data_IF_963900080542
#
_entry.id   IF_963900080542
#
_cell.length_a   1.000
_cell.length_b   1.000
_cell.length_c   1.000
_cell.angle_alpha   90.00
_cell.angle_beta   90.00
_cell.angle_gamma   90.00
#
_symmetry.space_group_name_H-M   'P 1'
#
loop_
_entity.id
_entity.type
_entity.pdbx_description
1 polymer ?
#
# COMPACT_ATOMS: atom_id res chain seq x y z
N UNK A 1 15.64 -4.60 -8.95
CA UNK A 1 14.38 -5.69 -9.34
C UNK A 1 14.03 -5.30 -10.69
N UNK A 2 13.79 -6.59 -11.61
CA UNK A 2 13.32 -6.62 -12.60
C UNK A 2 12.11 -7.14 -13.32
N UNK A 3 11.27 -7.74 -12.49
CA UNK A 3 10.46 -8.71 -12.84
C UNK A 3 8.78 -7.78 -12.83
N UNK A 4 9.09 -6.36 -12.56
CA UNK A 4 7.62 -5.53 -12.45
C UNK A 4 8.27 -4.11 -12.91
N UNK A 5 7.71 -3.66 -13.86
CA UNK A 5 7.98 -2.13 -14.04
C UNK A 5 7.42 -1.15 -13.22
N UNK A 6 6.67 -1.43 -13.15
CA UNK A 6 5.45 -0.56 -12.55
C UNK A 6 4.50 -0.97 -10.88
N UNK A 7 4.70 -0.11 -9.63
CA UNK A 7 4.48 -0.62 -8.76
C UNK A 7 2.90 -1.50 -8.21
N UNK A 8 1.98 -0.96 -9.30
CA UNK A 8 0.58 -1.55 -9.05
C UNK A 8 0.70 -3.02 -9.94
N UNK A 9 1.72 -3.24 -10.77
CA UNK A 9 2.04 -4.93 -11.18
C UNK A 9 2.06 -6.02 -9.94
N UNK A 10 3.00 -5.57 -9.06
CA UNK A 10 3.47 -5.80 -7.53
C UNK A 10 2.26 -6.35 -6.79
N UNK A 11 1.39 -5.27 -6.97
CA UNK A 11 -0.04 -5.63 -6.15
C UNK A 11 -0.98 -6.58 -6.78
N UNK A 12 -1.21 -6.05 -8.08
CA UNK A 12 -2.06 -7.15 -8.52
C UNK A 12 -1.68 -8.73 -9.02
N UNK A 13 -0.12 -8.48 -9.13
CA UNK A 13 0.21 -10.11 -8.94
C UNK A 13 -0.38 -10.87 -7.24
N UNK A 14 -0.17 -9.91 -6.55
CA UNK A 14 -0.83 -10.32 -5.11
C UNK A 14 -2.31 -10.43 -5.29
N UNK A 15 -3.46 -9.57 -6.44
CA UNK A 15 -4.69 -9.77 -6.23
C UNK A 15 -5.44 -9.06 -5.15
N UNK A 16 -4.39 -8.01 -4.62
CA UNK A 16 -5.42 -6.96 -4.12
C UNK A 16 -6.06 -5.77 -4.77
N UNK A 17 -5.46 -6.02 -6.07
CA UNK A 17 -6.43 -4.98 -6.68
C UNK A 17 -7.79 -4.62 -6.58
N UNK A 18 -8.88 -3.96 -6.82
CA UNK A 18 -10.18 -4.01 -6.97
C UNK A 18 -10.21 -4.94 -8.36
N UNK A 19 -11.54 -5.82 -8.75
CA UNK A 19 -11.87 -6.15 -9.48
C UNK A 19 -12.71 -5.59 -10.34
N UNK A 20 -13.07 -5.78 -11.90
CA UNK A 20 -13.58 -5.19 -12.86
C UNK A 20 -14.78 -5.18 -13.20
N UNK A 21 -16.19 -5.23 -13.00
CA UNK A 21 -17.21 -5.53 -13.23
C UNK A 21 -18.16 -4.48 -14.16
N UNK A 22 -17.82 -4.80 -15.61
CA UNK A 22 -18.10 -3.91 -16.78
C UNK A 22 -18.96 -4.55 -17.99
N UNK A 23 -19.69 -3.98 -18.40
CA UNK A 23 -20.40 -4.81 -19.28
C UNK A 23 -21.12 -3.94 -19.88
N UNK A 24 -20.99 -3.30 -21.62
CA UNK A 24 -21.19 -2.70 -22.28
C UNK A 24 -21.50 -0.94 -21.81
N UNK A 25 -22.56 -1.11 -21.18
CA UNK A 25 -23.06 0.38 -20.97
C UNK A 25 -23.16 0.75 -19.36
N UNK A 26 -22.71 -0.89 -18.65
CA UNK A 26 -22.50 -0.90 -16.90
C UNK A 26 -21.30 -0.75 -16.25
N UNK A 27 -20.77 0.07 -15.35
CA UNK A 27 -19.91 0.28 -14.62
C UNK A 27 -20.23 0.02 -13.13
N UNK A 28 -19.71 -1.16 -12.72
CA UNK A 28 -19.75 -1.31 -11.40
C UNK A 28 -18.99 -0.54 -10.22
N UNK A 29 -19.87 -0.03 -9.58
CA UNK A 29 -19.07 1.23 -8.76
C UNK A 29 -18.57 0.20 -7.07
N UNK A 30 -19.14 -0.99 -6.45
CA UNK A 30 -18.74 -1.31 -5.92
C UNK A 30 -18.09 -3.05 -6.17
N UNK A 31 -17.05 -2.16 -6.51
CA UNK A 31 -15.98 -3.48 -6.74
C UNK A 31 -15.44 -4.02 -5.63
N UNK A 32 -15.55 -5.50 -5.46
CA UNK A 32 -14.61 -6.29 -4.48
C UNK A 32 -12.93 -6.79 -4.47
N UNK A 33 -12.31 -6.92 -3.67
CA UNK A 33 -10.70 -7.58 -4.49
C UNK A 33 -10.91 -8.58 -4.99
N UNK A 34 -9.99 -8.09 -6.56
CA UNK A 34 -9.79 -9.40 -7.67
C UNK A 34 -9.61 -10.38 -6.66
N UNK A 35 -9.10 -10.73 -6.03
CA UNK A 35 -8.31 -11.73 -5.30
C UNK A 35 -7.58 -12.89 -6.43
N UNK A 36 -7.29 -12.87 -7.90
CA UNK A 36 -6.55 -13.44 -8.74
C UNK A 36 -5.15 -13.92 -8.43
N UNK A 37 -4.04 -12.87 -7.76
CA UNK A 37 -3.26 -13.05 -7.60
C UNK A 37 -2.66 -13.99 -6.33
N UNK A 38 -1.26 -14.26 -6.01
CA UNK A 38 -1.43 -15.34 -4.65
C UNK A 38 -1.92 -15.35 -3.74
N UNK A 39 -2.57 -16.08 -2.98
CA UNK A 39 -2.66 -16.17 -1.97
C UNK A 39 -2.00 -16.05 -0.62
N UNK A 40 -1.07 -16.81 -0.54
CA UNK A 40 0.21 -16.75 0.29
C UNK A 40 0.37 -15.09 0.48
N UNK A 41 0.96 -14.59 -0.91
CA UNK A 41 1.56 -13.30 -0.76
C UNK A 41 0.27 -12.20 0.10
N UNK A 42 -0.90 -12.65 -0.17
CA UNK A 42 -1.54 -11.85 0.52
C UNK A 42 -2.54 -11.79 2.15
N UNK A 43 -2.25 -13.04 2.66
CA UNK A 43 -1.80 -13.39 3.71
C UNK A 43 -0.83 -12.64 4.46
N UNK A 44 0.31 -12.75 4.01
CA UNK A 44 1.83 -12.08 4.18
C UNK A 44 1.38 -10.34 4.40
N UNK A 45 1.04 -10.25 3.64
CA UNK A 45 0.77 -8.39 3.49
C UNK A 45 -0.49 -8.02 4.21
N UNK A 46 -1.01 -8.92 4.69
CA UNK A 46 -2.30 -8.92 4.86
C UNK A 46 -1.40 -8.46 6.95
N UNK A 47 -1.23 -9.82 6.97
CA UNK A 47 -0.30 -9.92 8.61
C UNK A 47 1.04 -8.58 8.71
N UNK A 48 1.31 -8.24 7.96
CA UNK A 48 2.52 -7.23 7.87
C UNK A 48 1.71 -5.88 8.27
N UNK A 49 0.89 -5.17 7.27
CA UNK A 49 -0.37 -4.73 7.22
C UNK A 49 -1.05 -4.30 8.83
N UNK A 50 -1.32 -5.40 9.29
CA UNK A 50 -2.05 -5.64 10.67
C UNK A 50 -0.86 -4.99 12.03
N UNK A 51 0.42 -5.82 11.99
CA UNK A 51 1.56 -5.82 12.77
C UNK A 51 2.22 -3.85 12.27
N UNK A 52 2.11 -3.36 11.19
CA UNK A 52 2.73 -2.27 11.15
C UNK A 52 1.46 -1.23 11.97
N UNK A 53 0.57 -1.39 11.75
CA UNK A 53 -0.61 -0.41 12.26
C UNK A 53 -0.28 -0.52 13.82
N UNK A 54 0.09 -1.45 14.34
CA UNK A 54 -0.16 -1.66 15.65
C UNK A 54 0.65 -0.69 16.49
N UNK A 55 0.17 -0.32 18.01
CA UNK A 55 0.23 0.48 18.66
C UNK A 55 1.02 -0.75 20.12
N UNK A 56 2.16 -0.02 20.74
CA UNK A 56 2.68 -1.00 21.83
C UNK A 56 1.85 -0.60 22.99
N UNK A 57 2.26 -1.06 24.14
CA UNK A 57 1.54 -0.48 25.37
C UNK A 57 1.89 0.68 26.16
N UNK A 58 2.58 1.37 25.29
CA UNK A 58 3.50 2.19 25.96
C UNK A 58 2.70 3.53 24.63
N UNK A 59 1.67 3.49 24.28
CA UNK A 59 1.00 4.01 23.45
C UNK A 59 1.82 4.44 22.16
N UNK A 60 3.03 4.09 21.88
CA UNK A 60 3.68 4.16 20.60
C UNK A 60 3.58 3.36 19.13
N UNK A 61 2.88 3.87 18.57
CA UNK A 61 2.72 3.52 17.23
C UNK A 61 4.52 2.75 16.57
N UNK A 62 4.37 1.10 16.08
CA UNK A 62 5.22 0.74 15.56
C UNK A 62 5.84 1.43 14.04
N UNK A 63 4.57 1.94 13.30
CA UNK A 63 5.14 2.41 12.27
C UNK A 63 4.01 4.04 11.99
N UNK A 64 4.30 5.17 12.39
CA UNK A 64 3.63 6.60 12.90
C UNK A 64 2.75 7.01 11.48
N UNK A 65 3.85 6.79 10.24
CA UNK A 65 3.05 6.78 9.13
C UNK A 65 2.15 6.03 8.74
N UNK A 66 2.28 5.12 8.95
CA UNK A 66 1.21 4.10 8.11
C UNK A 66 0.20 3.66 9.56
N UNK A 67 0.38 4.06 10.47
CA UNK A 67 -0.70 4.13 11.59
C UNK A 67 -1.49 5.41 11.11
N UNK A 68 -0.93 6.66 11.26
CA UNK A 68 -1.66 7.28 11.01
C UNK A 68 -2.48 7.43 9.81
N UNK A 69 -1.89 6.86 8.65
CA UNK A 69 -2.61 7.02 7.70
C UNK A 69 -4.49 6.40 7.95
N UNK A 70 -3.99 4.64 8.57
CA UNK A 70 -4.71 4.38 8.85
C UNK A 70 -5.64 4.98 9.71
N UNK A 71 -5.73 5.61 10.44
CA UNK A 71 -6.68 6.39 11.61
C UNK A 71 -7.46 7.38 10.67
N UNK A 72 -7.26 8.10 9.65
CA UNK A 72 -7.47 9.16 8.56
C UNK A 72 -8.07 8.36 8.03
N UNK A 73 -8.17 7.20 7.54
CA UNK A 73 -8.97 6.03 6.16
C UNK A 73 -9.67 5.58 6.90
N UNK A 74 -9.71 5.25 8.20
CA UNK A 74 -10.76 4.70 9.08
C UNK A 74 -12.15 5.67 9.42
N UNK A 75 -11.68 6.81 9.24
CA UNK A 75 -12.57 7.64 9.30
C UNK A 75 -14.12 7.65 8.36
N UNK A 76 -13.41 7.58 7.06
CA UNK A 76 -14.46 7.32 5.72
C UNK A 76 -15.00 6.04 5.18
N UNK A 77 -14.01 4.87 5.31
CA UNK A 77 -14.24 3.97 5.28
C UNK A 77 -14.26 2.65 6.06
N UNK A 78 -14.96 1.21 5.68
CA UNK A 78 -15.12 0.25 6.76
C UNK A 78 -13.67 -0.17 6.60
N UNK A 79 -12.75 -0.88 8.33
CA UNK A 79 -11.86 -1.13 8.34
C UNK A 79 -10.94 -2.36 7.83
N UNK A 80 -11.90 -3.10 6.84
CA UNK A 80 -11.38 -4.03 5.70
C UNK A 80 -10.61 -3.03 4.78
N UNK A 81 -11.90 -2.49 4.49
CA UNK A 81 -10.86 -1.57 3.23
C UNK A 81 -9.75 -0.31 3.52
N UNK A 82 -9.95 -0.01 4.19
CA UNK A 82 -8.64 0.51 5.08
C UNK A 82 -7.40 -0.09 4.66
N UNK A 83 -7.01 -1.36 5.81
CA UNK A 83 -6.42 -2.36 5.48
C UNK A 83 -5.73 -3.07 4.20
N UNK A 84 -6.58 -3.01 3.28
CA UNK A 84 -6.81 -3.02 1.72
C UNK A 84 -5.50 -2.03 1.45
N UNK A 85 -5.78 -0.35 2.11
CA UNK A 85 -5.51 0.55 1.32
C UNK A 85 -3.59 0.49 1.88
N UNK A 86 -3.85 0.14 2.64
CA UNK A 86 -2.50 0.04 3.80
C UNK A 86 -1.77 -0.89 3.13
N UNK A 87 -2.29 -1.85 2.61
CA UNK A 87 -1.40 -3.17 2.01
C UNK A 87 -0.56 -2.85 0.88
N UNK A 88 -1.59 -2.04 0.13
CA UNK A 88 -1.23 -1.38 -1.06
C UNK A 88 0.00 -0.41 -0.85
N UNK A 89 -0.09 0.45 -0.04
CA UNK A 89 0.61 1.33 0.56
C UNK A 89 2.41 0.81 0.85
N UNK A 90 1.87 -0.76 1.60
CA UNK A 90 3.37 -1.69 2.06
C UNK A 90 3.71 -2.00 0.43
N UNK A 91 3.12 -2.56 -0.56
CA UNK A 91 3.59 -2.83 -1.76
C UNK A 91 4.24 -2.47 -2.28
N UNK A 92 3.73 -0.66 -2.43
CA UNK A 92 4.69 0.41 -3.42
C UNK A 92 5.75 0.70 -2.39
N UNK A 93 6.31 0.49 -1.12
CA UNK A 93 7.19 0.57 0.01
C UNK A 93 8.27 -0.30 -0.16
N UNK A 94 7.89 -1.81 -0.56
CA UNK A 94 8.66 -3.40 -1.07
C UNK A 94 9.12 -3.17 -2.35
N UNK A 95 8.40 -2.45 -3.47
CA UNK A 95 8.64 -2.35 -4.83
C UNK A 95 9.82 -1.39 -5.26
N UNK A 96 9.58 -0.11 -3.78
CA UNK A 96 10.42 0.66 -4.07
C UNK A 96 12.12 0.49 -3.53
N UNK A 97 12.54 -0.63 -2.61
CA UNK A 97 13.30 -1.03 -2.25
C UNK A 97 13.88 -1.68 -3.14
N UNK A 98 12.96 -2.73 -3.42
CA UNK A 98 13.53 -3.49 -4.34
C UNK A 98 14.29 -3.21 -5.92
N UNK A 99 13.58 -1.88 -6.22
CA UNK A 99 14.04 -1.19 -7.66
C UNK A 99 14.97 -0.34 -7.10
N UNK A 100 15.20 0.54 -6.11
CA UNK A 100 16.36 1.44 -5.76
C UNK A 100 17.55 0.50 -5.51
N UNK A 101 17.61 -0.63 -4.80
CA UNK A 101 18.72 -1.86 -3.62
C UNK A 101 18.87 -0.96 -2.82
N UNK A 102 18.08 -0.04 -2.06
CA UNK A 102 18.41 0.63 -0.87
C UNK A 102 17.90 0.32 0.35
N UNK A 103 18.30 0.56 1.59
CA UNK A 103 17.14 -0.41 2.74
C UNK A 103 16.17 0.96 3.28
N UNK A 104 15.37 0.16 3.31
CA UNK A 104 13.90 0.71 4.00
C UNK A 104 14.68 1.77 5.06
N UNK A 105 14.26 2.86 4.77
CA UNK A 105 13.81 4.55 5.63
C UNK A 105 12.75 4.29 6.14
N UNK A 106 12.75 4.81 7.26
CA UNK A 106 11.28 5.42 7.65
C UNK A 106 10.95 7.20 7.37
N UNK A 107 10.21 7.33 6.36
CA UNK A 107 10.10 9.11 5.74
C UNK A 107 8.69 9.63 5.64
N UNK A 108 8.32 10.65 6.44
CA UNK A 108 7.03 10.95 6.69
C UNK A 108 6.51 11.59 5.19
N UNK A 109 5.24 11.58 4.85
CA UNK A 109 4.68 12.44 3.80
C UNK A 109 5.37 13.71 3.16
N UNK A 110 5.55 14.52 4.16
CA UNK A 110 6.37 15.77 4.18
C UNK A 110 7.73 15.87 3.13
N UNK A 111 8.62 15.09 4.18
CA UNK A 111 10.05 14.85 3.96
C UNK A 111 9.61 14.02 2.21
N UNK A 112 8.95 12.91 2.00
CA UNK A 112 9.64 12.34 1.22
C UNK A 112 8.61 13.41 -0.59
N UNK A 113 7.84 14.25 -0.37
CA UNK A 113 7.50 15.73 -1.07
C UNK A 113 8.58 16.46 -1.58
N UNK A 114 9.11 16.96 -0.41
CA UNK A 114 10.66 17.83 -0.18
C UNK A 114 11.59 16.91 -1.13
N UNK A 115 11.96 15.81 -1.08
CA UNK A 115 12.90 14.79 -1.61
C UNK A 115 12.32 14.67 -3.07
N UNK A 116 11.14 14.61 -3.55
CA UNK A 116 10.65 14.45 -4.47
C UNK A 116 10.92 15.80 -5.57
N UNK A 117 10.36 17.19 -5.09
CA UNK A 117 10.90 18.13 -5.64
C UNK A 117 12.28 18.33 -5.81
N UNK A 118 12.87 18.21 -5.19
CA UNK A 118 14.79 18.50 -5.26
C UNK A 118 15.25 17.81 -6.46
N UNK A 119 14.59 16.58 -6.58
CA UNK A 119 15.09 15.43 -7.31
C UNK A 119 14.98 15.87 -9.11
N UNK A 120 13.65 16.21 -8.45
CA UNK A 120 13.01 17.22 -10.49
C UNK A 120 13.62 18.70 -11.07
N UNK A 121 14.21 19.36 -9.49
CA UNK A 121 14.97 20.41 -9.88
C UNK A 121 16.62 20.51 -10.30
N UNK A 122 16.80 18.99 -10.22
CA UNK A 122 18.32 18.68 -10.65
C UNK A 122 17.92 18.12 -11.69
N UNK A 123 17.36 17.37 -12.04
CA UNK A 123 17.28 16.91 -13.51
C UNK A 123 16.92 17.85 -14.46
#
# INVERSE_FOLDING_TARGET
FAAFSKPKQLFAYFGIDPSVSESGKFKGTENKMSKRGTRIGRRVLYSIALASIRVKKNGVAINPVLHEYYQKKKESKPKKVVLEAVMHKISNVIFAVLRDSKPYELKTPEEHRKQYLSTEKVA
#
